data_IF_565884746299
#
_entry.id   IF_565884746299
#
_cell.length_a   1.000
_cell.length_b   1.000
_cell.length_c   1.000
_cell.angle_alpha   90.00
_cell.angle_beta   90.00
_cell.angle_gamma   90.00
#
_symmetry.space_group_name_H-M   'P 1'
#
loop_
_entity.id
_entity.type
_entity.pdbx_description
1 polymer ?
#
# COMPACT_ATOMS: atom_id res chain seq x y z
N UNK A 1 72.54 -40.24 -19.29
CA UNK A 1 71.98 -39.58 -20.31
C UNK A 1 70.31 -38.45 -19.95
N UNK A 2 71.36 -37.52 -18.70
CA UNK A 2 71.77 -36.22 -18.80
C UNK A 2 71.37 -35.04 -19.77
N UNK A 3 70.77 -33.71 -19.08
CA UNK A 3 70.79 -33.31 -18.07
C UNK A 3 70.36 -32.07 -17.93
N UNK A 4 70.42 -31.68 -16.38
CA UNK A 4 70.57 -30.55 -15.92
C UNK A 4 69.56 -29.62 -15.91
N UNK A 5 68.64 -28.80 -15.02
CA UNK A 5 68.97 -27.67 -14.20
C UNK A 5 67.80 -27.42 -13.24
N UNK A 6 68.53 -26.94 -12.04
CA UNK A 6 68.14 -25.66 -10.96
C UNK A 6 68.00 -24.50 -11.47
N UNK A 7 66.55 -24.16 -10.77
CA UNK A 7 67.35 -22.36 -9.97
C UNK A 7 65.59 -22.20 -9.48
N UNK A 8 66.44 -21.91 -7.48
CA UNK A 8 65.41 -21.37 -7.15
C UNK A 8 64.86 -19.84 -7.29
N UNK A 9 64.10 -19.29 -6.50
CA UNK A 9 63.51 -17.82 -5.65
C UNK A 9 62.52 -17.14 -6.23
N UNK A 10 61.47 -16.62 -5.53
CA UNK A 10 60.59 -15.74 -5.18
C UNK A 10 59.87 -15.10 -6.24
N UNK A 11 58.34 -14.60 -5.44
CA UNK A 11 58.13 -13.58 -6.45
C UNK A 11 56.38 -13.46 -6.46
N UNK A 12 56.18 -12.71 -5.40
CA UNK A 12 54.22 -12.41 -5.50
C UNK A 12 53.39 -13.00 -6.40
N UNK A 13 52.48 -13.83 -6.38
CA UNK A 13 50.87 -12.83 -6.41
C UNK A 13 49.78 -13.31 -6.43
N UNK A 14 49.02 -12.83 -5.50
CA UNK A 14 47.47 -12.30 -5.38
C UNK A 14 46.74 -13.31 -5.24
N UNK A 15 46.12 -13.41 -4.03
CA UNK A 15 44.79 -14.03 -3.63
C UNK A 15 43.37 -13.40 -4.36
N UNK A 16 42.84 -13.86 -4.97
CA UNK A 16 41.84 -13.57 -5.16
C UNK A 16 40.80 -14.64 -5.51
N UNK A 17 39.63 -14.48 -4.41
CA UNK A 17 38.37 -15.23 -4.65
C UNK A 17 37.70 -15.68 -3.40
N UNK A 18 36.58 -15.28 -3.03
CA UNK A 18 36.11 -14.43 -1.93
C UNK A 18 34.58 -16.28 -1.65
N UNK A 19 35.13 -16.59 -0.65
CA UNK A 19 33.83 -18.10 -0.39
C UNK A 19 33.42 -17.70 0.65
N UNK A 20 32.18 -17.22 0.48
CA UNK A 20 31.51 -16.60 1.96
C UNK A 20 29.83 -17.13 1.39
N UNK A 21 29.74 -18.08 2.10
CA UNK A 21 28.08 -19.25 2.16
C UNK A 21 27.05 -17.96 3.53
N UNK A 22 26.29 -17.97 2.72
CA UNK A 22 24.71 -16.66 2.86
C UNK A 22 24.41 -17.35 4.07
N UNK A 23 24.45 -18.61 4.67
CA UNK A 23 23.49 -19.01 5.73
C UNK A 23 24.06 -18.77 7.54
N UNK A 24 24.77 -17.70 7.52
CA UNK A 24 25.04 -17.36 9.08
C UNK A 24 25.01 -15.38 9.14
N UNK A 25 23.82 -14.37 9.44
CA UNK A 25 23.79 -13.80 9.59
C UNK A 25 22.60 -13.37 10.10
N UNK A 26 22.49 -13.81 11.41
CA UNK A 26 21.31 -13.73 12.85
C UNK A 26 22.22 -12.49 13.44
N UNK A 27 22.29 -10.91 13.16
CA UNK A 27 22.65 -10.08 14.28
C UNK A 27 22.13 -9.86 14.85
N UNK A 28 21.57 -10.21 16.49
CA UNK A 28 21.40 -9.44 17.64
C UNK A 28 22.11 -8.36 17.62
N UNK A 29 21.40 -7.09 17.92
CA UNK A 29 22.57 -6.12 18.70
C UNK A 29 21.87 -5.18 19.73
N UNK A 30 22.01 -4.97 20.80
CA UNK A 30 20.98 -3.60 21.56
C UNK A 30 21.55 -2.40 21.49
N UNK A 31 21.03 -1.85 22.18
CA UNK A 31 21.76 -0.65 22.99
C UNK A 31 20.57 0.42 23.12
N UNK A 32 20.28 0.04 24.56
CA UNK A 32 19.63 1.38 25.02
C UNK A 32 20.99 2.84 25.38
N UNK A 33 20.30 4.14 25.48
CA UNK A 33 20.80 5.17 25.63
C UNK A 33 21.67 6.25 24.38
N UNK A 34 20.83 6.99 24.24
CA UNK A 34 20.72 8.31 24.73
C UNK A 34 19.17 9.01 24.08
N UNK A 35 18.42 9.37 25.58
CA UNK A 35 17.29 10.80 24.61
C UNK A 35 17.61 11.51 25.63
N UNK A 36 17.98 12.59 25.55
CA UNK A 36 17.98 14.20 26.80
C UNK A 36 18.90 15.02 25.45
N UNK A 37 18.07 15.78 23.71
CA UNK A 37 18.21 17.01 23.44
C UNK A 37 17.29 16.88 22.22
N UNK A 38 16.07 16.08 22.02
CA UNK A 38 15.28 16.89 20.73
C UNK A 38 13.53 16.54 21.63
N UNK A 39 13.85 17.53 22.34
CA UNK A 39 12.75 18.23 22.65
C UNK A 39 12.23 19.45 22.31
N UNK A 40 13.12 20.27 21.61
CA UNK A 40 13.07 21.44 20.87
C UNK A 40 12.60 21.81 19.51
N UNK A 41 12.57 20.69 18.97
CA UNK A 41 11.83 21.03 17.02
C UNK A 41 10.50 20.21 16.96
N UNK A 42 9.77 20.20 17.91
CA UNK A 42 8.53 19.53 17.75
C UNK A 42 7.42 20.74 18.13
N UNK A 43 7.68 21.61 18.75
CA UNK A 43 7.12 22.87 18.83
C UNK A 43 6.41 23.57 17.30
N UNK A 44 7.88 23.64 16.55
CA UNK A 44 7.71 24.10 15.60
C UNK A 44 6.67 24.05 14.11
N UNK A 45 5.89 22.95 14.16
CA UNK A 45 5.38 22.26 12.75
C UNK A 45 3.92 22.65 13.49
N UNK A 46 3.63 22.23 14.92
CA UNK A 46 2.04 23.42 14.47
C UNK A 46 1.94 24.63 14.52
N UNK A 47 2.67 25.35 15.03
CA UNK A 47 2.82 26.77 14.92
C UNK A 47 3.15 27.77 13.77
N UNK A 48 3.63 26.74 12.39
CA UNK A 48 3.65 27.45 10.90
C UNK A 48 2.19 27.82 10.68
N UNK A 49 1.64 26.42 10.56
CA UNK A 49 0.30 26.69 10.00
C UNK A 49 -0.77 27.37 10.85
N UNK A 50 -0.71 27.59 12.24
CA UNK A 50 -1.76 28.53 13.20
C UNK A 50 -1.09 29.79 13.13
N UNK A 51 0.03 30.16 12.22
CA UNK A 51 0.91 31.71 12.60
C UNK A 51 0.12 32.22 11.17
N UNK A 52 0.26 31.67 10.03
CA UNK A 52 -0.62 31.19 8.70
C UNK A 52 -2.03 32.46 9.02
N UNK A 53 -2.83 31.15 9.82
CA UNK A 53 -3.85 31.92 9.60
C UNK A 53 -4.33 32.45 10.98
N UNK A 54 -3.26 33.01 11.88
CA UNK A 54 -4.30 34.24 12.88
C UNK A 54 -4.01 35.35 12.24
N UNK A 55 -3.02 36.25 11.07
CA UNK A 55 -2.70 37.03 10.43
C UNK A 55 -3.70 38.38 9.97
N UNK A 56 -5.18 37.12 9.32
CA UNK A 56 -6.11 38.23 8.33
C UNK A 56 -7.12 37.95 9.25
N UNK A 57 -7.63 39.17 10.34
CA UNK A 57 -8.56 39.21 10.92
C UNK A 57 -9.93 39.11 10.76
N UNK A 58 -11.04 39.01 11.50
CA UNK A 58 -11.98 39.70 11.64
C UNK A 58 -12.55 40.59 10.42
N UNK A 59 -13.67 40.02 10.35
CA UNK A 59 -15.12 40.55 9.79
C UNK A 59 -15.40 40.06 8.64
N UNK A 60 -16.16 39.24 8.80
CA UNK A 60 -17.72 39.47 7.98
C UNK A 60 -18.80 38.14 8.60
N UNK A 61 -19.95 38.64 9.17
CA UNK A 61 -21.07 38.08 8.87
C UNK A 61 -21.62 38.13 7.76
N UNK A 62 -21.66 36.88 7.37
CA UNK A 62 -22.87 36.65 5.72
C UNK A 62 -23.19 34.67 6.22
N UNK A 63 -24.15 34.91 6.57
CA UNK A 63 -24.77 33.76 6.14
C UNK A 63 -25.40 32.81 5.06
N UNK A 64 -25.34 31.76 4.72
CA UNK A 64 -26.46 30.82 3.88
C UNK A 64 -26.34 30.99 2.28
N UNK A 65 -26.41 30.11 1.57
CA UNK A 65 -26.86 28.50 1.95
C UNK A 65 -26.67 27.88 0.56
N UNK A 66 -25.64 26.52 0.33
CA UNK A 66 -26.13 25.24 -0.53
C UNK A 66 -25.33 24.15 0.82
N UNK A 67 -26.06 24.00 1.98
CA UNK A 67 -25.51 22.94 2.47
C UNK A 67 -26.49 21.48 1.90
N UNK A 68 -25.88 20.96 1.55
CA UNK A 68 -26.58 19.38 1.02
C UNK A 68 -27.47 18.47 1.97
N UNK A 69 -28.62 18.52 2.13
CA UNK A 69 -29.08 17.59 3.18
C UNK A 69 -28.06 16.70 4.00
N UNK A 70 -28.31 16.29 4.84
CA UNK A 70 -27.61 15.23 5.59
C UNK A 70 -27.81 13.94 5.06
N UNK A 71 -27.08 13.20 4.70
CA UNK A 71 -27.40 11.75 4.05
C UNK A 71 -27.95 10.98 4.81
N UNK A 72 -29.34 10.19 4.12
CA UNK A 72 -30.43 9.56 5.07
C UNK A 72 -29.29 7.96 5.54
N UNK A 73 -29.66 8.17 6.34
CA UNK A 73 -29.09 6.48 6.98
C UNK A 73 -29.48 4.87 6.69
N UNK A 74 -30.25 5.59 5.29
CA UNK A 74 -31.20 3.88 4.65
C UNK A 74 -29.70 3.75 3.64
N UNK A 75 -29.50 4.88 3.15
CA UNK A 75 -28.17 4.21 2.07
C UNK A 75 -27.00 3.43 2.13
N UNK A 76 -27.46 1.73 2.60
CA UNK A 76 -26.27 0.97 2.69
C UNK A 76 -25.60 0.65 1.46
N UNK A 77 -24.18 0.96 1.59
CA UNK A 77 -23.45 0.93 0.57
C UNK A 77 -23.16 2.45 -0.30
N UNK A 78 -23.29 3.33 -0.24
CA UNK A 78 -22.89 4.63 -0.58
C UNK A 78 -21.51 5.28 0.17
N UNK A 79 -20.67 6.14 -0.91
CA UNK A 79 -19.70 6.73 0.30
C UNK A 79 -20.27 7.92 1.13
N UNK A 80 -19.72 8.75 2.41
CA UNK A 80 -19.79 9.41 3.13
C UNK A 80 -18.81 9.50 4.40
N UNK A 81 -19.32 10.40 4.88
CA UNK A 81 -18.82 10.57 6.46
C UNK A 81 -18.78 9.29 7.75
N UNK A 82 -17.59 9.03 7.77
CA UNK A 82 -17.39 8.27 8.52
C UNK A 82 -17.68 8.46 10.15
N UNK A 83 -16.98 9.79 10.11
CA UNK A 83 -17.51 10.69 11.99
C UNK A 83 -18.18 11.88 11.66
N UNK A 84 -19.29 11.86 10.93
CA UNK A 84 -20.08 12.62 10.86
C UNK A 84 -20.19 14.34 11.75
N UNK A 85 -20.33 14.06 12.89
CA UNK A 85 -20.16 14.96 13.59
C UNK A 85 -18.98 15.79 13.68
N UNK A 86 -17.57 14.94 13.17
CA UNK A 86 -16.62 15.92 13.09
C UNK A 86 -16.55 16.71 12.57
N UNK A 87 -16.03 18.24 13.20
CA UNK A 87 -15.74 19.43 12.14
C UNK A 87 -14.36 19.09 11.21
N UNK A 88 -14.80 19.86 10.01
CA UNK A 88 -13.46 19.93 8.91
C UNK A 88 -12.44 20.39 9.62
N UNK A 89 -11.43 20.16 9.16
CA UNK A 89 -10.25 20.85 9.80
C UNK A 89 -10.17 21.85 9.40
N UNK A 90 -10.62 22.92 8.30
CA UNK A 90 -10.71 24.03 8.11
C UNK A 90 -12.09 23.99 6.80
N UNK A 91 -12.57 25.41 6.83
CA UNK A 91 -13.75 25.66 6.59
C UNK A 91 -13.49 25.63 4.61
N UNK A 92 -13.96 25.55 3.59
CA UNK A 92 -13.94 25.40 2.11
C UNK A 92 -13.84 26.74 1.77
N UNK A 93 -13.26 27.87 2.31
CA UNK A 93 -12.96 28.99 1.52
C UNK A 93 -11.75 29.27 0.29
N UNK A 94 -11.93 30.33 -0.54
CA UNK A 94 -11.19 30.76 -1.65
C UNK A 94 -9.53 30.39 -1.32
N UNK A 95 -9.28 31.49 0.29
CA UNK A 95 -7.69 31.19 0.62
C UNK A 95 -7.46 29.40 1.02
N UNK A 96 -8.28 28.81 1.81
CA UNK A 96 -7.93 27.05 1.76
C UNK A 96 -7.78 26.94 0.37
N UNK A 97 -8.72 26.75 -0.71
CA UNK A 97 -8.49 26.10 -1.55
C UNK A 97 -7.28 26.64 -2.60
N UNK A 98 -6.59 28.04 -2.30
CA UNK A 98 -5.63 28.66 -3.18
C UNK A 98 -4.45 27.87 -2.20
N UNK A 99 -3.96 27.97 -0.87
CA UNK A 99 -3.54 26.98 -0.17
C UNK A 99 -3.05 25.91 -0.83
N UNK A 100 -3.89 25.26 -1.00
CA UNK A 100 -4.04 23.61 -1.49
C UNK A 100 -3.18 23.29 -2.70
N UNK A 101 -3.67 24.47 -3.32
CA UNK A 101 -2.96 24.74 -4.76
C UNK A 101 -1.73 24.79 -4.56
N UNK A 102 -1.61 26.08 -4.34
CA UNK A 102 0.18 26.13 -3.84
C UNK A 102 0.59 24.76 -3.38
N UNK A 103 0.43 24.14 -2.34
CA UNK A 103 1.30 22.93 -1.88
C UNK A 103 1.52 22.11 -3.05
N UNK A 104 0.92 22.04 -3.88
CA UNK A 104 0.77 20.62 -5.07
C UNK A 104 1.21 21.35 -6.92
N UNK A 105 1.45 23.00 -6.57
CA UNK A 105 2.14 23.54 -7.82
C UNK A 105 3.25 23.01 -7.79
N UNK A 106 4.41 23.49 -8.76
CA UNK A 106 5.89 22.95 -9.63
C UNK A 106 6.32 23.83 -8.34
N UNK A 107 7.34 23.50 -7.91
CA UNK A 107 7.86 23.69 -6.88
C UNK A 107 7.65 24.39 -5.84
N UNK A 108 6.28 23.82 -5.26
CA UNK A 108 5.25 23.90 -4.12
C UNK A 108 5.80 22.16 -3.13
N UNK A 109 5.54 22.60 -2.14
CA UNK A 109 6.20 21.43 -1.11
C UNK A 109 5.86 20.06 -1.11
N UNK A 110 4.60 19.36 -2.19
CA UNK A 110 4.64 17.75 -2.45
C UNK A 110 5.93 17.85 -3.44
N UNK A 111 6.07 18.95 -4.48
CA UNK A 111 6.98 18.87 -5.57
C UNK A 111 8.44 17.95 -4.98
N UNK A 112 9.01 16.82 -5.43
CA UNK A 112 9.67 16.53 -4.45
C UNK A 112 11.23 16.86 -5.63
N UNK A 113 10.94 17.47 -6.52
CA UNK A 113 11.97 17.84 -6.76
C UNK A 113 13.75 17.50 -7.20
N UNK A 114 13.29 16.39 -7.39
CA UNK A 114 14.41 15.06 -8.02
C UNK A 114 14.88 15.68 -9.61
N UNK A 115 16.40 15.19 -9.81
CA UNK A 115 16.39 15.58 -10.89
C UNK A 115 16.53 14.08 -11.49
N UNK A 116 15.12 14.39 -12.43
CA UNK A 116 14.68 13.00 -13.34
C UNK A 116 15.66 12.99 -14.49
N UNK A 117 16.80 13.81 -14.79
CA UNK A 117 17.38 13.69 -16.00
C UNK A 117 18.47 12.34 -15.14
N UNK A 118 18.59 11.83 -14.03
CA UNK A 118 19.40 10.83 -13.45
C UNK A 118 18.71 9.42 -13.43
N UNK A 119 17.71 9.60 -14.38
CA UNK A 119 16.81 8.11 -14.69
C UNK A 119 16.58 7.20 -12.78
N UNK A 120 15.12 6.73 -13.57
CA UNK A 120 14.40 6.07 -12.59
C UNK A 120 14.73 5.37 -11.05
N UNK A 121 15.85 4.38 -11.75
CA UNK A 121 17.17 3.17 -10.89
C UNK A 121 17.31 4.37 -10.48
N UNK A 122 18.47 5.46 -10.52
CA UNK A 122 19.48 6.01 -9.69
C UNK A 122 18.59 7.45 -8.48
N UNK A 123 17.33 7.89 -8.78
CA UNK A 123 16.60 8.37 -7.76
C UNK A 123 16.15 7.40 -7.07
N UNK A 124 16.51 6.05 -6.96
CA UNK A 124 15.60 5.13 -6.13
C UNK A 124 16.93 4.55 -5.38
N UNK A 125 18.02 4.25 -5.96
CA UNK A 125 19.76 3.44 -4.88
C UNK A 125 19.90 4.51 -5.01
N UNK A 126 20.45 5.55 -5.08
CA UNK A 126 21.26 6.47 -4.56
C UNK A 126 20.69 7.82 -3.39
N UNK A 127 20.70 7.44 -2.57
CA UNK A 127 20.56 8.50 -1.41
C UNK A 127 20.82 9.97 -1.83
N UNK A 128 21.63 10.22 -2.20
CA UNK A 128 22.35 11.54 -2.51
C UNK A 128 21.08 12.38 -3.52
N UNK A 129 20.37 11.61 -4.30
CA UNK A 129 19.41 11.97 -5.09
C UNK A 129 18.15 12.28 -4.62
N UNK A 130 18.54 11.94 -3.33
CA UNK A 130 16.70 12.46 -2.44
C UNK A 130 16.96 12.99 -1.42
N UNK A 131 18.11 14.39 -1.37
CA UNK A 131 18.10 14.50 -0.16
C UNK A 131 17.16 16.07 0.09
N UNK A 132 16.44 16.07 -0.91
CA UNK A 132 15.31 17.22 -0.39
C UNK A 132 13.70 16.23 -0.56
N UNK A 133 13.55 15.46 -1.51
CA UNK A 133 12.59 14.26 -1.32
C UNK A 133 13.04 12.92 -0.14
N UNK A 134 13.04 13.42 1.04
CA UNK A 134 14.17 12.67 1.85
C UNK A 134 13.11 11.34 2.30
N UNK A 135 13.80 9.84 2.26
CA UNK A 135 12.91 8.67 2.40
C UNK A 135 12.40 9.00 3.77
N UNK A 136 11.35 7.95 3.89
CA UNK A 136 10.97 7.33 5.33
C UNK A 136 12.01 6.92 6.10
N UNK A 137 12.40 6.63 7.12
CA UNK A 137 13.25 5.94 7.86
C UNK A 137 12.50 4.72 8.56
N UNK A 138 11.25 4.50 8.77
CA UNK A 138 9.94 3.84 9.69
C UNK A 138 9.17 3.40 8.25
N UNK A 139 9.25 3.74 7.35
CA UNK A 139 8.48 3.04 6.08
C UNK A 139 9.38 2.74 5.08
N UNK A 140 8.85 1.13 4.67
CA UNK A 140 9.20 0.81 3.65
C UNK A 140 8.17 1.04 2.26
N UNK A 141 8.45 1.31 1.07
CA UNK A 141 8.05 1.08 0.18
C UNK A 141 6.99 0.39 -0.11
N UNK A 142 6.85 -0.72 0.53
CA UNK A 142 5.52 -1.46 0.57
C UNK A 142 4.70 -1.28 1.52
N UNK A 143 4.51 -0.62 2.29
CA UNK A 143 3.63 0.31 3.26
C UNK A 143 2.60 0.91 2.33
N UNK A 144 3.10 1.68 1.19
CA UNK A 144 2.01 2.48 -0.02
C UNK A 144 1.52 1.63 -0.37
N UNK A 145 2.00 0.54 -0.84
CA UNK A 145 1.24 -0.56 -1.49
C UNK A 145 0.10 -1.37 -0.94
N UNK A 146 0.27 -1.77 0.51
CA UNK A 146 -0.02 -2.33 1.30
C UNK A 146 -1.52 -1.45 2.04
N UNK A 147 -1.48 0.01 1.63
CA UNK A 147 -2.14 0.62 2.14
C UNK A 147 -3.17 0.84 0.64
N UNK A 148 -2.93 0.81 -0.24
CA UNK A 148 -3.45 0.72 -1.88
C UNK A 148 -4.25 -0.16 -1.59
N UNK A 149 -3.97 -1.76 -1.95
CA UNK A 149 -4.33 -2.76 -1.28
C UNK A 149 -5.82 -2.51 -0.99
N UNK A 150 -5.65 -1.63 0.55
CA UNK A 150 -6.68 -2.07 1.31
C UNK A 150 -7.83 -0.94 1.02
N UNK A 151 -7.59 0.09 0.57
CA UNK A 151 -8.11 1.17 -0.30
C UNK A 151 -8.92 0.14 -1.09
N UNK A 152 -8.43 -0.63 -1.79
CA UNK A 152 -8.85 -1.54 -2.96
C UNK A 152 -10.55 -2.42 -2.58
N UNK A 153 -9.94 -2.93 -1.18
CA UNK A 153 -10.94 -4.14 -0.27
C UNK A 153 -12.10 -3.32 0.42
N UNK A 154 -12.01 -1.30 0.29
CA UNK A 154 -12.92 -1.26 1.03
C UNK A 154 -13.77 -0.21 0.03
N UNK A 155 -13.25 0.43 -0.69
CA UNK A 155 -13.61 1.34 -1.42
C UNK A 155 -13.89 1.06 -3.04
N UNK A 156 -14.54 1.47 -3.79
CA UNK A 156 -14.79 1.24 -5.07
C UNK A 156 -15.78 2.52 -5.72
N UNK A 157 -15.62 3.78 -6.34
CA UNK A 157 -16.49 4.73 -7.32
C UNK A 157 -15.94 4.45 -8.88
N UNK A 158 -17.74 3.73 -9.01
CA UNK A 158 -17.09 3.80 -10.82
C UNK A 158 -17.71 4.57 -11.45
N UNK A 159 -18.63 5.33 -10.83
CA UNK A 159 -19.68 6.51 -11.67
C UNK A 159 -18.80 7.88 -11.44
N UNK A 160 -18.21 8.59 -10.86
CA UNK A 160 -17.51 9.22 -10.60
C UNK A 160 -16.78 9.93 -11.75
N UNK A 161 -16.46 11.23 -12.50
CA UNK A 161 -15.75 11.65 -13.29
C UNK A 161 -14.46 12.62 -12.80
N UNK A 162 -13.38 11.94 -13.07
CA UNK A 162 -12.05 12.84 -12.78
C UNK A 162 -12.42 14.74 -13.08
N UNK A 163 -12.08 15.49 -12.54
CA UNK A 163 -12.16 16.97 -13.04
C UNK A 163 -13.61 17.40 -12.36
N UNK A 164 -14.66 16.89 -12.10
CA UNK A 164 -16.25 16.77 -12.01
C UNK A 164 -16.47 16.48 -10.69
N UNK A 165 -16.71 17.45 -9.74
CA UNK A 165 -17.12 17.57 -7.92
C UNK A 165 -17.88 16.76 -7.91
N UNK A 166 -18.17 15.69 -7.34
CA UNK A 166 -19.44 14.64 -7.49
C UNK A 166 -19.40 14.68 -5.73
N UNK A 167 -20.75 14.88 -5.32
CA UNK A 167 -20.83 14.66 -3.98
C UNK A 167 -21.21 13.08 -3.03
N UNK A 168 -20.27 12.82 -2.71
CA UNK A 168 -19.93 11.19 -2.26
C UNK A 168 -21.23 10.83 -1.60
N UNK A 169 -22.15 11.68 -0.95
CA UNK A 169 -23.30 10.97 -0.56
C UNK A 169 -24.40 10.23 -1.55
N UNK A 170 -24.34 10.65 -2.85
CA UNK A 170 -25.09 9.80 -3.98
C UNK A 170 -24.43 8.96 -4.75
N UNK A 171 -22.53 9.02 -4.78
CA UNK A 171 -22.03 7.85 -4.99
C UNK A 171 -21.83 6.65 -4.42
N UNK A 172 -21.96 5.55 -5.10
CA UNK A 172 -22.42 4.32 -4.34
C UNK A 172 -20.98 3.84 -4.64
N UNK A 173 -20.71 3.30 -3.45
CA UNK A 173 -19.52 2.24 -3.11
C UNK A 173 -19.89 0.70 -3.59
N UNK A 174 -18.99 0.23 -4.74
CA UNK A 174 -19.29 -1.38 -5.37
C UNK A 174 -18.56 -1.92 -4.93
N UNK A 175 -17.89 -1.68 -3.55
CA UNK A 175 -17.59 -2.54 -2.86
C UNK A 175 -17.90 -3.00 -1.41
N UNK A 176 -17.88 -4.14 -0.85
CA UNK A 176 -18.06 -4.18 0.65
C UNK A 176 -17.28 -2.95 1.91
N UNK A 177 -18.35 -2.21 2.68
CA UNK A 177 -17.18 -0.92 3.02
C UNK A 177 -16.43 -2.07 4.59
N UNK A 178 -15.97 -3.37 4.22
CA UNK A 178 -15.15 -4.08 5.50
C UNK A 178 -14.06 -4.82 4.77
N UNK A 179 -13.17 -4.73 5.34
CA UNK A 179 -11.79 -5.63 5.35
C UNK A 179 -12.16 -7.18 5.42
N UNK A 180 -12.78 -7.57 4.55
CA UNK A 180 -13.44 -9.28 4.58
C UNK A 180 -12.47 -9.78 2.69
N UNK A 181 -12.02 -9.43 2.04
CA UNK A 181 -11.07 -9.57 1.27
C UNK A 181 -12.32 -9.92 -0.07
N UNK A 182 -13.27 -8.97 -0.11
CA UNK A 182 -14.15 -9.01 -1.65
C UNK A 182 -13.48 -8.39 -2.70
N UNK A 183 -12.26 -7.92 -2.83
CA UNK A 183 -11.82 -7.79 -4.10
C UNK A 183 -10.65 -8.70 -4.44
N UNK A 184 -10.54 -9.68 -3.97
CA UNK A 184 -9.75 -10.75 -3.94
C UNK A 184 -10.72 -12.07 -4.13
N UNK A 185 -11.96 -11.96 -3.40
CA UNK A 185 -12.72 -13.17 -4.00
C UNK A 185 -13.87 -13.09 -4.76
N UNK A 186 -14.28 -11.75 -4.73
CA UNK A 186 -15.66 -10.93 -5.88
C UNK A 186 -16.54 -11.80 -5.62
N UNK A 187 -17.18 -12.51 -6.58
CA UNK A 187 -18.45 -13.22 -5.95
C UNK A 187 -17.95 -14.69 -5.57
N UNK A 188 -17.24 -15.06 -5.24
CA UNK A 188 -16.62 -16.60 -5.33
C UNK A 188 -16.84 -17.41 -6.44
N UNK A 189 -16.62 -18.62 -6.38
CA UNK A 189 -16.56 -19.44 -7.01
C UNK A 189 -18.00 -19.71 -7.68
N UNK A 190 -18.99 -18.95 -7.32
CA UNK A 190 -20.74 -19.26 -8.04
C UNK A 190 -20.66 -17.94 -8.58
N UNK A 191 -20.09 -16.71 -9.03
CA UNK A 191 -20.13 -15.26 -9.31
C UNK A 191 -19.17 -15.13 -10.12
N UNK A 192 -18.06 -15.64 -9.84
CA UNK A 192 -16.30 -15.17 -10.68
C UNK A 192 -15.99 -16.94 -11.01
N UNK A 193 -16.71 -17.90 -11.43
CA UNK A 193 -15.56 -19.11 -11.61
C UNK A 193 -14.07 -19.13 -12.34
N UNK A 194 -14.13 -18.05 -13.14
CA UNK A 194 -12.98 -17.87 -14.05
C UNK A 194 -11.71 -17.52 -12.86
N UNK A 195 -12.11 -17.04 -11.33
CA UNK A 195 -10.82 -17.13 -10.40
C UNK A 195 -10.42 -18.30 -10.05
N UNK A 196 -10.94 -19.28 -10.18
CA UNK A 196 -10.78 -20.70 -9.44
C UNK A 196 -10.42 -21.81 -10.73
N UNK A 197 -10.24 -22.76 -9.96
CA UNK A 197 -9.13 -24.28 -10.62
C UNK A 197 -10.68 -24.42 -10.76
N UNK A 198 -10.96 -24.68 -12.24
CA UNK A 198 -12.73 -25.49 -12.32
C UNK A 198 -12.07 -27.04 -11.93
N UNK A 199 -11.31 -27.19 -11.63
CA UNK A 199 -11.45 -29.43 -11.24
C UNK A 199 -11.48 -29.18 -9.57
N UNK A 200 -11.16 -28.04 -9.13
CA UNK A 200 -10.43 -27.67 -7.73
C UNK A 200 -11.25 -26.54 -7.29
N UNK A 201 -12.71 -26.11 -7.15
CA UNK A 201 -13.22 -24.65 -7.19
C UNK A 201 -13.09 -23.98 -5.50
N UNK A 202 -12.01 -24.55 -4.74
CA UNK A 202 -11.60 -24.18 -3.36
C UNK A 202 -10.56 -23.34 -3.90
N UNK A 203 -9.32 -23.73 -4.76
CA UNK A 203 -8.13 -23.10 -5.25
C UNK A 203 -8.55 -22.07 -5.75
N UNK A 204 -7.90 -20.76 -5.99
CA UNK A 204 -8.22 -20.02 -7.34
C UNK A 204 -6.54 -20.12 -7.97
N UNK A 205 -6.66 -19.94 -9.23
CA UNK A 205 -6.44 -19.82 -10.55
C UNK A 205 -5.14 -19.03 -10.46
N UNK A 206 -3.70 -19.69 -10.74
CA UNK A 206 -2.74 -18.57 -10.41
C UNK A 206 -1.69 -19.01 -11.48
N UNK A 207 -0.98 -18.36 -11.87
CA UNK A 207 0.21 -18.83 -13.09
C UNK A 207 1.69 -18.93 -12.26
N UNK A 208 2.60 -19.80 -13.28
CA UNK A 208 3.68 -20.37 -12.74
C UNK A 208 4.58 -20.88 -13.30
N UNK A 209 5.61 -20.90 -13.29
CA UNK A 209 6.91 -20.79 -14.24
C UNK A 209 7.53 -19.56 -14.53
N UNK A 210 7.41 -18.88 -13.92
CA UNK A 210 8.45 -17.57 -14.16
C UNK A 210 9.07 -17.30 -12.78
N UNK A 211 10.18 -16.81 -12.59
CA UNK A 211 10.57 -16.34 -11.28
C UNK A 211 10.06 -16.12 -9.77
N UNK A 212 8.47 -16.10 -10.11
CA UNK A 212 7.63 -15.85 -8.91
C UNK A 212 6.43 -16.31 -9.37
N UNK A 213 5.45 -16.50 -8.75
CA UNK A 213 3.87 -16.65 -8.72
C UNK A 213 3.20 -15.71 -9.32
N UNK A 214 2.69 -15.59 -10.57
CA UNK A 214 1.96 -14.59 -10.76
C UNK A 214 0.13 -14.88 -11.02
N UNK A 215 -0.36 -13.90 -11.08
CA UNK A 215 -2.10 -13.72 -11.42
C UNK A 215 -2.16 -14.11 -12.74
N UNK A 216 -3.20 -15.14 -12.99
CA UNK A 216 -3.84 -15.11 -14.09
C UNK A 216 -3.64 -14.08 -14.93
N UNK A 217 -3.16 -13.81 -16.64
CA UNK A 217 -3.80 -13.25 -17.37
C UNK A 217 -4.51 -13.56 -18.51
N UNK A 218 -5.31 -12.84 -19.29
CA UNK A 218 -5.69 -12.91 -21.02
C UNK A 218 -4.61 -12.79 -21.66
N UNK A 219 -4.51 -14.19 -22.34
CA UNK A 219 -3.51 -14.39 -23.30
C UNK A 219 -2.98 -12.86 -24.44
N UNK A 220 -4.23 -12.71 -24.79
CA UNK A 220 -4.29 -12.00 -25.93
C UNK A 220 -4.33 -10.29 -25.78
N UNK A 221 -4.80 -9.45 -24.19
CA UNK A 221 -4.58 -8.17 -24.02
C UNK A 221 -3.12 -8.07 -22.69
N UNK A 222 -2.86 -9.23 -22.09
CA UNK A 222 -2.48 -9.41 -20.98
C UNK A 222 -3.15 -8.94 -19.83
N UNK A 223 -3.97 -8.47 -19.77
CA UNK A 223 -5.03 -7.54 -18.47
C UNK A 223 -4.96 -8.86 -17.43
N UNK A 224 -5.20 -8.95 -16.12
CA UNK A 224 -5.49 -10.13 -15.32
C UNK A 224 -6.84 -10.64 -14.96
N UNK A 225 -6.97 -11.80 -14.71
CA UNK A 225 -8.09 -12.43 -14.47
C UNK A 225 -8.05 -12.16 -12.80
N UNK A 226 -8.85 -11.26 -12.23
CA UNK A 226 -8.85 -11.10 -10.79
C UNK A 226 -9.89 -9.91 -10.35
N UNK A 227 -10.28 -10.45 -9.35
CA UNK A 227 -11.84 -9.92 -8.29
C UNK A 227 -11.90 -8.55 -8.51
N UNK A 228 -10.55 -8.08 -8.28
CA UNK A 228 -10.72 -6.12 -8.55
C UNK A 228 -9.92 -5.77 -9.39
N UNK A 229 -9.99 -5.33 -10.91
CA UNK A 229 -8.71 -5.04 -11.68
C UNK A 229 -7.81 -3.78 -11.20
N UNK A 230 -8.20 -2.84 -10.71
CA UNK A 230 -7.30 -2.00 -9.30
C UNK A 230 -6.38 -2.63 -8.68
N UNK A 231 -6.22 -4.09 -8.78
CA UNK A 231 -4.95 -5.00 -8.19
C UNK A 231 -4.12 -5.38 -9.38
N UNK A 232 -4.15 -4.78 -10.20
CA UNK A 232 -3.06 -5.04 -11.59
C UNK A 232 -2.60 -4.00 -11.96
N UNK A 233 -2.72 -2.45 -11.27
CA UNK A 233 -2.52 -1.24 -11.58
C UNK A 233 -0.76 -1.23 -11.09
N UNK A 234 -0.05 -1.94 -10.53
CA UNK A 234 1.63 -1.82 -10.36
C UNK A 234 1.95 -3.32 -10.11
N UNK A 235 2.78 -3.49 -10.34
CA UNK A 235 3.58 -5.24 -10.05
C UNK A 235 3.49 -5.37 -8.50
N UNK A 236 3.55 -4.35 -7.70
CA UNK A 236 3.81 -4.69 -6.07
C UNK A 236 2.42 -5.21 -6.18
N UNK A 237 1.31 -4.47 -6.45
CA UNK A 237 -0.35 -4.96 -5.52
C UNK A 237 -0.68 -6.17 -6.51
N UNK A 238 -0.16 -6.14 -7.62
CA UNK A 238 -0.53 -7.56 -8.34
C UNK A 238 0.21 -8.77 -7.68
N UNK A 239 1.51 -8.67 -6.81
CA UNK A 239 1.42 -9.59 -6.45
C UNK A 239 1.66 -9.65 -5.30
N UNK A 240 0.63 -9.04 -4.68
CA UNK A 240 0.51 -9.00 -3.13
C UNK A 240 -0.90 -9.64 -3.18
N UNK A 241 -1.90 -9.74 -4.22
CA UNK A 241 -2.86 -10.10 -4.67
C UNK A 241 -2.51 -11.60 -5.04
N UNK A 242 -1.60 -11.87 -5.93
CA UNK A 242 -1.29 -12.72 -6.12
C UNK A 242 -0.99 -13.96 -4.58
N UNK A 243 0.26 -13.02 -3.46
CA UNK A 243 0.06 -13.98 -2.76
C UNK A 243 -1.07 -14.13 -1.73
N UNK A 244 -2.05 -13.09 -1.72
CA UNK A 244 -3.35 -13.09 -1.10
C UNK A 244 -4.12 -15.05 -1.74
N UNK A 245 -3.80 -14.99 -3.36
CA UNK A 245 -4.43 -16.08 -3.66
C UNK A 245 -3.51 -17.57 -3.44
N UNK A 246 -2.47 -17.85 -3.31
CA UNK A 246 -1.70 -18.52 -2.59
C UNK A 246 -1.98 -18.98 -1.19
N UNK A 247 -1.75 -17.87 -0.42
CA UNK A 247 -1.97 -17.98 0.98
C UNK A 247 -3.69 -18.82 1.08
N UNK A 248 -4.42 -17.72 1.05
CA UNK A 248 -5.87 -18.76 0.92
C UNK A 248 -5.87 -19.99 0.43
N UNK A 249 -5.35 -20.35 -0.61
CA UNK A 249 -5.33 -21.78 -1.47
C UNK A 249 -4.81 -22.83 -0.35
N UNK A 250 -3.28 -22.16 0.10
CA UNK A 250 -3.10 -23.31 0.81
C UNK A 250 -3.83 -23.37 2.56
N UNK A 251 -4.61 -22.49 3.24
CA UNK A 251 -5.27 -22.09 4.14
C UNK A 251 -6.25 -23.24 3.94
N UNK A 252 -6.99 -23.39 2.83
CA UNK A 252 -8.40 -24.16 2.27
C UNK A 252 -7.47 -25.72 2.22
N UNK A 253 -6.63 -25.85 1.56
CA UNK A 253 -6.06 -26.79 1.23
C UNK A 253 -5.46 -27.71 2.88
N UNK A 254 -5.31 -27.03 3.53
CA UNK A 254 -4.66 -27.11 4.64
C UNK A 254 -6.19 -27.74 5.88
N UNK A 255 -7.82 -26.96 5.80
CA UNK A 255 -8.35 -27.45 5.91
C UNK A 255 -9.49 -28.32 5.79
N UNK A 256 -9.65 -28.40 4.79
CA UNK A 256 -10.28 -30.01 3.63
C UNK A 256 -9.69 -30.95 4.23
N UNK A 257 -8.52 -31.13 4.23
CA UNK A 257 -7.54 -32.03 4.58
C UNK A 257 -8.35 -32.76 6.35
N UNK A 258 -8.52 -31.55 7.22
CA UNK A 258 -9.02 -31.93 8.46
C UNK A 258 -10.56 -32.05 8.36
N UNK A 259 -11.39 -31.64 7.35
CA UNK A 259 -12.56 -31.17 7.77
C UNK A 259 -13.69 -31.49 5.97
N UNK A 260 -13.49 -32.60 5.59
CA UNK A 260 -14.95 -33.35 4.13
C UNK A 260 -16.08 -31.71 4.08
N UNK A 261 -15.68 -30.70 3.68
CA UNK A 261 -16.65 -29.84 3.55
C UNK A 261 -17.06 -29.05 1.90
N UNK A 262 -18.49 -28.87 2.11
CA UNK A 262 -18.70 -28.36 0.44
C UNK A 262 -17.89 -26.74 0.35
N UNK A 263 -17.37 -26.66 -0.89
CA UNK A 263 -16.87 -25.57 -1.31
C UNK A 263 -17.94 -24.25 -1.03
N UNK A 264 -18.94 -24.21 -1.01
CA UNK A 264 -19.98 -23.20 -0.84
C UNK A 264 -19.98 -22.63 0.52
N UNK A 265 -19.88 -23.55 1.52
CA UNK A 265 -20.03 -23.14 3.34
C UNK A 265 -18.85 -22.64 3.44
N UNK A 266 -17.53 -22.35 2.70
CA UNK A 266 -16.15 -21.77 3.33
C UNK A 266 -16.54 -20.52 2.92
N UNK A 267 -16.88 -19.30 2.08
CA UNK A 267 -16.70 -18.59 1.92
C UNK A 267 -17.53 -16.87 2.62
N UNK A 268 -18.43 -17.93 3.34
CA UNK A 268 -19.68 -16.76 4.32
C UNK A 268 -19.02 -17.04 5.60
N UNK A 269 -18.20 -17.50 6.26
CA UNK A 269 -17.95 -17.20 7.64
C UNK A 269 -16.54 -16.38 7.96
N UNK A 270 -16.24 -15.86 8.76
CA UNK A 270 -14.93 -15.45 9.76
C UNK A 270 -14.27 -16.33 8.75
N UNK A 271 -12.87 -16.46 7.72
CA UNK A 271 -12.09 -17.49 7.65
C UNK A 271 -10.99 -17.11 7.92
N UNK A 272 -9.63 -17.68 8.04
CA UNK A 272 -8.60 -17.47 8.71
C UNK A 272 -8.05 -16.09 7.85
N UNK A 273 -8.08 -16.07 7.05
CA UNK A 273 -7.30 -15.00 6.23
C UNK A 273 -8.05 -13.76 6.02
N UNK A 274 -9.12 -13.76 6.50
CA UNK A 274 -9.45 -12.40 6.60
C UNK A 274 -8.94 -11.72 8.22
N UNK A 275 -8.93 -12.57 8.78
CA UNK A 275 -8.83 -12.36 10.92
C UNK A 275 -7.06 -11.96 10.16
N UNK A 276 -6.48 -12.49 9.32
CA UNK A 276 -5.25 -12.51 8.93
C UNK A 276 -4.73 -11.16 8.22
N UNK A 277 -5.45 -10.74 7.76
CA UNK A 277 -5.75 -9.67 7.26
C UNK A 277 -6.00 -8.71 8.12
N UNK A 278 -7.00 -8.42 8.63
CA UNK A 278 -7.15 -7.38 10.11
C UNK A 278 -6.36 -7.51 10.85
N UNK A 279 -5.99 -8.47 11.50
CA UNK A 279 -4.38 -8.51 12.58
C UNK A 279 -3.41 -7.49 11.57
N UNK A 280 -3.17 -8.01 10.91
CA UNK A 280 -1.50 -6.99 9.67
C UNK A 280 -2.13 -5.52 9.55
N UNK A 281 -3.51 -5.25 9.63
CA UNK A 281 -4.25 -3.90 9.93
C UNK A 281 -3.74 -3.15 11.02
N UNK A 282 -4.23 -3.97 12.16
CA UNK A 282 -4.26 -3.76 13.47
C UNK A 282 -2.72 -3.29 14.31
N UNK A 283 -2.22 -4.39 13.82
CA UNK A 283 -0.35 -4.82 14.60
C UNK A 283 0.08 -4.53 13.67
N UNK A 284 0.50 -4.07 12.42
CA UNK A 284 1.32 -3.72 11.50
C UNK A 284 1.16 -2.18 10.83
N UNK A 285 0.24 -2.47 9.75
CA UNK A 285 -0.15 -0.89 9.18
C UNK A 285 -0.52 0.18 9.92
N UNK A 286 -1.41 -0.27 10.91
CA UNK A 286 -1.82 1.71 11.67
C UNK A 286 -0.65 1.69 12.82
N UNK A 287 -0.18 1.09 13.47
CA UNK A 287 1.21 1.73 13.97
C UNK A 287 2.21 2.35 13.23
N UNK A 288 2.63 1.53 12.17
CA UNK A 288 3.24 2.00 10.99
C UNK A 288 2.76 3.44 10.77
N UNK A 289 1.39 3.74 10.36
CA UNK A 289 1.29 5.01 9.83
C UNK A 289 0.95 6.17 10.77
N UNK A 290 -0.06 5.65 12.04
CA UNK A 290 -0.34 6.43 12.92
C UNK A 290 0.68 6.47 14.49
N UNK A 291 1.46 5.95 14.36
CA UNK A 291 2.50 5.92 15.82
C UNK A 291 3.64 5.98 15.35
N UNK A 292 4.48 5.97 13.72
CA UNK A 292 5.60 6.45 13.76
C UNK A 292 6.45 7.69 14.56
N UNK A 293 7.22 7.88 15.42
CA UNK A 293 7.86 8.97 15.54
C UNK A 293 9.44 9.17 15.37
#
# INVERSE_FOLDING_TARGET
MDAQKAKTIGGNHIMNGSNIDPRNLIHRSPLRGTYLLIAGLLGGFGLFIALALAGFGVLSKAQATNAAPPPDPALTGNFGRMFRNLPPFAPPTNAVRDALMGLGSPGGIMDANDDLAAGPVALIVDPNLSLINRNNPTHTAGVTFFGQFLDHDMTFDQRSRLGFPTQPIISQNARTCFFDLDSVYAGGPGGNPELYDPADPIKFRIENGGQFEDLPRDPINHVAIIGDPRNDENMMIAGLHAAFFCFITMQWISFDHRIHRSPTFAYFKPSPDRVALQWMIVHEFLPHVLLSR
#
